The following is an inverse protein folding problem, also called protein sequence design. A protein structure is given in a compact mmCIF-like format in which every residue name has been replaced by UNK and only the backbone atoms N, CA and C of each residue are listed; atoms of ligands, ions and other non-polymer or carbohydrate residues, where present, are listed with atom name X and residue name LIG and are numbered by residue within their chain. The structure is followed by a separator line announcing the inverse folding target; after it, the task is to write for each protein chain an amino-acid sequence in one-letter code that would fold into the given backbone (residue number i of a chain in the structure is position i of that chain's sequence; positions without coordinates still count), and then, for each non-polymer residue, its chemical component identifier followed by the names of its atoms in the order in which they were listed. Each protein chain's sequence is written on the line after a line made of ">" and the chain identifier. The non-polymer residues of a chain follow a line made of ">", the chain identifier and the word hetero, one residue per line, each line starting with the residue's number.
data_IF_630883188198
#
_entry.id   IF_630883188198
#
_cell.length_a   1.000
_cell.length_b   1.000
_cell.length_c   1.000
_cell.angle_alpha   90.00
_cell.angle_beta   90.00
_cell.angle_gamma   90.00
#
_symmetry.space_group_name_H-M   'P 1'
#
loop_
_entity.id
_entity.type
_entity.pdbx_description
1 polymer ?
#
# COMPACT_ATOMS: atom_id res chain seq x y z
N UNK A 1 -37.78 15.44 24.37
CA UNK A 1 -36.23 14.96 24.92
C UNK A 1 -35.88 14.18 24.13
N UNK A 2 -34.76 14.70 23.13
CA UNK A 2 -34.46 13.68 22.05
C UNK A 2 -33.35 12.32 23.08
N UNK A 3 -34.15 11.36 22.58
CA UNK A 3 -32.98 9.83 22.78
C UNK A 3 -31.81 9.97 21.58
N UNK A 4 -30.69 10.47 22.54
CA UNK A 4 -29.39 10.40 21.62
C UNK A 4 -29.25 8.98 21.44
N UNK A 5 -29.03 8.84 20.57
CA UNK A 5 -28.71 7.77 20.26
C UNK A 5 -27.21 7.73 20.80
N UNK A 6 -26.67 7.16 21.94
CA UNK A 6 -25.28 7.19 22.27
C UNK A 6 -24.86 6.06 21.29
N UNK A 7 -23.71 6.77 20.89
CA UNK A 7 -22.48 6.87 20.00
C UNK A 7 -21.89 5.21 20.41
N UNK A 8 -21.95 3.74 19.27
CA UNK A 8 -21.77 2.74 19.53
C UNK A 8 -20.12 1.90 18.81
N UNK A 9 -18.94 2.12 18.86
CA UNK A 9 -18.12 2.81 18.06
C UNK A 9 -17.73 1.12 17.57
N UNK A 10 -17.49 1.26 16.11
CA UNK A 10 -17.07 -0.05 15.10
C UNK A 10 -15.57 0.35 15.01
N UNK A 11 -14.98 -1.37 16.04
CA UNK A 11 -13.69 -1.14 15.84
C UNK A 11 -13.38 -2.33 15.69
N UNK A 12 -11.98 -2.81 15.03
CA UNK A 12 -11.56 -3.73 14.39
C UNK A 12 -10.33 -3.99 15.14
N UNK A 13 -10.40 -4.89 16.00
CA UNK A 13 -8.68 -5.53 15.98
C UNK A 13 -8.26 -6.66 15.55
N UNK A 14 -7.18 -6.92 14.93
CA UNK A 14 -6.14 -7.82 14.21
C UNK A 14 -5.17 -8.27 15.34
N UNK A 15 -5.30 -9.52 15.85
CA UNK A 15 -4.69 -9.97 17.10
C UNK A 15 -3.87 -11.13 16.65
N UNK A 16 -2.38 -11.36 17.10
CA UNK A 16 -1.64 -12.12 16.73
C UNK A 16 -2.30 -13.57 17.35
N UNK A 17 -1.98 -14.59 16.88
CA UNK A 17 -2.55 -15.89 17.47
C UNK A 17 -1.70 -15.90 18.48
N UNK A 18 -0.61 -16.14 18.06
CA UNK A 18 0.98 -16.39 19.09
C UNK A 18 0.60 -15.16 20.94
N UNK A 19 0.25 -14.16 20.73
CA UNK A 19 0.19 -13.77 21.98
C UNK A 19 -1.04 -13.25 22.26
N UNK A 20 -1.19 -11.87 21.49
CA UNK A 20 -2.43 -11.38 22.44
C UNK A 20 -3.89 -11.62 21.83
N UNK A 21 -4.12 -12.64 20.81
CA UNK A 21 -5.05 -13.92 20.68
C UNK A 21 -4.95 -14.58 21.97
N UNK A 22 -3.94 -15.00 22.34
CA UNK A 22 -3.70 -16.06 23.54
C UNK A 22 -3.90 -14.88 24.59
N UNK A 23 -3.79 -13.91 25.43
CA UNK A 23 -4.31 -13.05 26.28
C UNK A 23 -5.44 -12.97 26.08
N UNK A 24 -6.43 -12.77 25.00
CA UNK A 24 -7.59 -12.55 24.87
C UNK A 24 -8.50 -13.52 25.15
N UNK A 25 -7.74 -14.71 24.79
CA UNK A 25 -8.23 -15.99 25.28
C UNK A 25 -7.97 -16.83 26.96
N UNK A 26 -7.01 -16.42 27.17
CA UNK A 26 -7.33 -15.97 28.61
C UNK A 26 -7.92 -15.02 29.29
N UNK A 27 -8.30 -13.91 28.51
CA UNK A 27 -9.29 -13.29 29.67
C UNK A 27 -10.44 -13.68 29.25
N UNK A 28 -10.76 -14.44 28.36
CA UNK A 28 -11.99 -15.15 28.85
C UNK A 28 -12.09 -15.90 29.68
N UNK A 29 -11.40 -16.52 29.86
CA UNK A 29 -11.30 -17.88 30.50
C UNK A 29 -11.25 -17.67 31.95
N UNK A 30 -10.73 -16.46 32.03
CA UNK A 30 -10.61 -15.67 33.97
C UNK A 30 -11.88 -14.96 33.97
N UNK A 31 -12.57 -14.76 33.10
CA UNK A 31 -14.31 -14.47 33.24
C UNK A 31 -13.62 -12.33 33.15
N UNK A 32 -12.39 -12.40 32.30
CA UNK A 32 -12.30 -11.09 32.34
C UNK A 32 -13.63 -10.10 31.44
N UNK A 33 -13.29 -9.00 31.81
CA UNK A 33 -14.57 -8.22 30.82
C UNK A 33 -13.98 -6.96 30.18
N UNK A 34 -14.59 -6.96 28.35
CA UNK A 34 -13.74 -5.62 27.70
C UNK A 34 -14.80 -5.58 27.04
N UNK A 35 -14.64 -4.75 25.96
CA UNK A 35 -15.92 -4.17 25.39
C UNK A 35 -16.34 -5.00 24.18
N UNK A 36 -17.18 -5.48 23.92
CA UNK A 36 -18.38 -5.70 22.81
C UNK A 36 -18.19 -4.97 21.52
N UNK A 37 -17.68 -3.64 21.46
CA UNK A 37 -17.37 -2.98 20.89
C UNK A 37 -16.28 -3.28 19.91
N UNK A 38 -15.56 -3.89 20.22
CA UNK A 38 -13.76 -4.55 19.42
C UNK A 38 -14.47 -5.70 19.24
N UNK A 39 -14.46 -5.76 17.48
CA UNK A 39 -14.90 -6.99 16.94
C UNK A 39 -12.77 -7.85 16.50
N UNK A 40 -12.69 -8.64 16.94
CA UNK A 40 -11.42 -9.28 16.85
C UNK A 40 -11.32 -10.40 15.56
N UNK A 41 -9.90 -9.28 14.97
CA UNK A 41 -9.84 -10.63 13.61
C UNK A 41 -8.48 -11.05 13.98
N UNK A 42 -8.66 -12.72 14.47
CA UNK A 42 -7.37 -13.39 14.63
C UNK A 42 -6.51 -14.06 13.36
N UNK A 43 -4.65 -13.30 13.68
CA UNK A 43 -4.05 -13.07 12.25
C UNK A 43 -2.85 -13.95 12.60
N UNK A 44 -2.01 -14.94 11.85
CA UNK A 44 -0.95 -15.98 12.72
C UNK A 44 -0.17 -14.58 13.23
N UNK A 45 0.37 -13.79 12.53
CA UNK A 45 1.38 -13.04 13.00
C UNK A 45 0.87 -11.16 12.55
N UNK A 46 0.95 -10.13 13.67
CA UNK A 46 0.35 -8.94 13.70
C UNK A 46 1.67 -8.27 12.59
N UNK A 47 2.55 -9.00 12.12
CA UNK A 47 3.44 -8.56 10.68
C UNK A 47 2.40 -9.21 9.04
N UNK A 48 1.16 -9.53 9.89
CA UNK A 48 0.71 -10.04 8.66
C UNK A 48 -0.55 -8.91 8.06
N UNK A 49 -0.38 -7.99 9.13
CA UNK A 49 -1.34 -6.88 9.17
C UNK A 49 -0.87 -6.18 7.97
N UNK A 50 -1.21 -6.41 6.57
CA UNK A 50 -0.99 -5.04 5.74
C UNK A 50 -2.08 -3.75 5.58
N UNK A 51 -0.81 -2.71 5.10
CA UNK A 51 -1.65 -0.95 4.83
C UNK A 51 -2.66 -0.76 4.92
N UNK A 52 -3.12 -1.88 3.74
CA UNK A 52 -4.18 -1.75 2.55
C UNK A 52 -5.27 -2.83 3.96
N UNK A 53 -5.26 -3.61 4.61
CA UNK A 53 -6.28 -3.83 5.86
C UNK A 53 -6.45 -2.74 6.54
N UNK A 54 -5.88 -2.47 7.14
CA UNK A 54 -6.17 -1.01 7.69
C UNK A 54 -6.81 0.10 7.43
N UNK A 55 -6.26 0.82 6.23
CA UNK A 55 -7.00 1.74 5.37
C UNK A 55 -8.19 1.20 4.83
N UNK A 56 -8.60 0.02 4.37
CA UNK A 56 -9.95 -0.48 4.44
C UNK A 56 -10.66 -0.73 5.26
N UNK A 57 -10.33 -0.96 6.34
CA UNK A 57 -11.11 -0.78 7.25
C UNK A 57 -11.76 0.39 8.12
N UNK A 58 -10.69 1.54 8.01
CA UNK A 58 -11.29 2.94 7.70
C UNK A 58 -12.14 3.20 6.66
N UNK A 59 -12.28 2.85 5.30
CA UNK A 59 -13.02 3.29 4.01
C UNK A 59 -13.70 2.33 4.33
N UNK A 60 -14.45 1.21 5.15
CA UNK A 60 -15.43 0.53 5.35
C UNK A 60 -16.24 1.38 6.44
N UNK A 61 -15.84 2.23 6.98
CA UNK A 61 -16.51 2.76 8.25
C UNK A 61 -16.26 2.29 9.64
N UNK A 62 -14.90 0.93 9.90
CA UNK A 62 -13.80 1.43 10.99
C UNK A 62 -13.88 2.88 11.78
N UNK A 63 -14.43 3.04 13.11
CA UNK A 63 -14.19 4.14 13.56
C UNK A 63 -13.03 4.14 14.19
N UNK A 64 -12.20 2.50 14.51
CA UNK A 64 -10.73 2.54 15.32
C UNK A 64 -10.48 1.36 14.63
N UNK A 65 -9.47 1.32 14.87
CA UNK A 65 -8.66 -0.19 14.39
C UNK A 65 -7.28 -0.13 15.22
N UNK A 66 -7.05 -1.78 16.16
CA UNK A 66 -6.57 -1.91 17.09
C UNK A 66 -5.73 -3.25 16.45
N UNK A 67 -4.23 -3.28 16.98
CA UNK A 67 -3.88 -4.03 16.30
C UNK A 67 -2.92 -4.84 17.71
N UNK A 68 -2.88 -5.87 17.93
CA UNK A 68 -2.41 -6.75 19.05
C UNK A 68 -1.21 -7.68 18.99
N UNK A 69 -0.36 -7.63 19.22
CA UNK A 69 1.36 -8.30 18.31
C UNK A 69 2.16 -9.07 19.99
N UNK A 70 2.91 -9.79 19.52
CA UNK A 70 3.73 -10.49 20.64
C UNK A 70 4.75 -8.68 21.15
N UNK A 71 5.32 -9.36 22.37
CA UNK A 71 5.88 -8.20 22.93
C UNK A 71 7.60 -8.05 21.85
N UNK A 72 8.16 -7.33 22.05
CA UNK A 72 9.01 -6.85 21.04
C UNK A 72 10.01 -7.40 21.64
N UNK A 73 10.85 -8.01 20.06
CA UNK A 73 12.22 -9.31 20.71
C UNK A 73 11.36 -10.83 20.78
N UNK A 74 10.42 -11.24 20.93
CA UNK A 74 9.54 -12.58 21.36
C UNK A 74 8.97 -12.67 20.39
N UNK A 75 8.98 -12.41 19.22
CA UNK A 75 8.17 -12.39 18.11
C UNK A 75 8.22 -14.22 17.05
N UNK A 76 7.94 -14.51 17.26
CA UNK A 76 8.15 -16.27 16.16
C UNK A 76 8.97 -15.86 14.36
N UNK A 77 8.61 -14.43 14.38
CA UNK A 77 8.68 -14.09 12.33
C UNK A 77 9.70 -12.93 12.93
N UNK A 78 10.85 -13.51 12.98
CA UNK A 78 12.15 -12.56 13.25
C UNK A 78 12.71 -11.59 12.33
N UNK A 79 11.41 -11.32 10.78
CA UNK A 79 12.23 -10.55 9.64
C UNK A 79 11.22 -10.21 9.31
N UNK A 80 9.51 -10.16 9.56
CA UNK A 80 8.44 -9.49 9.21
C UNK A 80 7.69 -9.82 10.40
N UNK A 81 7.68 -9.94 11.52
CA UNK A 81 7.24 -9.77 12.86
C UNK A 81 6.24 -8.37 13.13
N UNK A 82 6.33 -8.45 14.73
CA UNK A 82 5.91 -7.18 15.08
C UNK A 82 6.57 -5.77 14.98
N UNK A 83 7.94 -5.63 14.75
CA UNK A 83 8.37 -5.13 14.29
C UNK A 83 8.05 -4.03 13.26
N UNK A 84 7.89 -5.21 12.01
CA UNK A 84 6.87 -4.54 10.44
C UNK A 84 5.54 -3.95 10.92
N UNK A 85 5.02 -5.04 12.25
CA UNK A 85 3.89 -4.30 12.45
C UNK A 85 3.90 -2.96 13.01
N UNK A 86 4.78 -2.93 13.83
CA UNK A 86 4.96 -1.46 14.91
C UNK A 86 5.34 -0.35 13.73
N UNK A 87 6.28 -0.23 13.18
CA UNK A 87 6.71 0.53 11.94
C UNK A 87 5.48 0.76 10.88
N UNK A 88 4.39 -0.17 10.20
CA UNK A 88 3.97 -0.17 9.55
C UNK A 88 2.00 0.59 10.23
N UNK A 89 2.16 0.07 11.43
CA UNK A 89 1.40 1.40 12.44
C UNK A 89 1.47 2.94 12.63
N UNK A 90 2.98 3.24 12.94
CA UNK A 90 3.63 3.86 12.16
C UNK A 90 3.66 4.94 11.30
N UNK A 91 3.59 4.26 10.20
CA UNK A 91 3.88 5.04 9.02
C UNK A 91 1.73 4.95 8.89
N UNK A 92 1.01 4.29 8.95
CA UNK A 92 -0.50 4.24 9.14
C UNK A 92 -0.84 5.52 10.05
N UNK A 93 -0.53 5.59 11.10
CA UNK A 93 -0.54 6.63 11.85
C UNK A 93 -0.34 8.18 10.84
N UNK A 94 0.45 8.49 10.05
CA UNK A 94 1.40 9.45 9.52
C UNK A 94 -0.04 10.38 8.05
N UNK A 95 -0.05 8.67 7.87
CA UNK A 95 -0.84 8.81 6.61
C UNK A 95 -2.86 9.40 7.13
N UNK A 96 -3.30 8.54 8.00
CA UNK A 96 -4.02 9.02 9.22
C UNK A 96 -4.11 11.06 9.25
N UNK A 97 -3.18 11.16 9.66
CA UNK A 97 -2.90 12.40 9.91
C UNK A 97 -2.74 13.37 8.27
N UNK A 98 -2.13 12.90 7.76
CA UNK A 98 -2.30 13.35 6.22
C UNK A 98 -3.45 13.56 5.19
N UNK A 99 -4.10 12.51 6.12
CA UNK A 99 -5.93 12.91 5.28
C UNK A 99 -6.85 13.09 5.87
N UNK A 100 -6.05 14.24 7.56
CA UNK A 100 -7.09 15.08 8.28
C UNK A 100 -7.85 13.96 9.41
N UNK A 101 -7.54 12.89 9.98
CA UNK A 101 -7.72 11.89 10.66
C UNK A 101 -7.24 11.86 11.77
N UNK A 102 -7.84 11.55 13.12
CA UNK A 102 -6.57 11.48 13.91
C UNK A 102 -6.27 10.24 14.04
N UNK A 103 -4.92 10.50 14.46
CA UNK A 103 -4.17 8.88 14.68
C UNK A 103 -4.33 8.06 15.54
N UNK A 104 -5.02 8.76 16.88
CA UNK A 104 -5.25 7.72 17.86
C UNK A 104 -6.43 6.79 17.57
N UNK A 105 -7.33 6.49 16.22
CA UNK A 105 -7.90 5.80 15.86
C UNK A 105 -7.32 5.24 15.61
N UNK A 106 -5.81 5.02 15.45
CA UNK A 106 -5.00 3.50 14.93
C UNK A 106 -4.04 3.18 16.47
N UNK A 107 -4.06 2.13 16.78
CA UNK A 107 -3.18 1.28 17.87
C UNK A 107 -2.74 0.52 17.86
N UNK A 108 -1.41 0.36 18.07
CA UNK A 108 -1.09 -1.07 18.24
C UNK A 108 -0.20 -1.39 19.59
N UNK A 109 -0.61 -2.64 20.03
CA UNK A 109 -0.02 -2.93 21.82
C UNK A 109 0.68 -4.57 21.36
N UNK A 110 1.71 -4.79 22.31
CA UNK A 110 2.44 -5.85 22.63
C UNK A 110 2.08 -6.46 24.11
N UNK A 111 2.40 -7.93 23.92
CA UNK A 111 1.90 -8.31 24.82
C UNK A 111 2.27 -9.92 25.04
N UNK A 112 2.12 -10.54 26.26
CA UNK A 112 2.57 -12.29 26.25
C UNK A 112 0.96 -12.87 26.11
N UNK A 113 0.89 -14.16 25.47
CA UNK A 113 -0.36 -15.04 25.33
C UNK A 113 -0.74 -15.13 27.08
N UNK A 114 -0.08 -14.82 28.28
CA UNK A 114 -0.28 -15.00 29.73
C UNK A 114 -0.69 -13.22 30.14
N UNK A 115 -0.89 -12.51 29.74
CA UNK A 115 -1.17 -11.21 29.97
C UNK A 115 -2.44 -11.01 29.62
N UNK A 116 -3.85 -11.61 30.02
CA UNK A 116 -4.88 -11.57 29.35
C UNK A 116 -5.83 -10.12 30.37
N UNK A 117 -5.34 -9.62 31.83
CA UNK A 117 -5.41 -8.22 32.14
C UNK A 117 -5.18 -7.36 31.42
N UNK A 118 -4.13 -6.97 31.20
CA UNK A 118 -3.55 -6.17 30.08
C UNK A 118 -3.78 -6.42 28.65
N UNK A 119 -4.65 -7.35 28.34
CA UNK A 119 -5.11 -7.35 27.18
C UNK A 119 -7.11 -6.27 27.29
N UNK A 120 -7.54 -6.77 28.57
CA UNK A 120 -8.55 -6.01 28.51
C UNK A 120 -8.36 -4.53 28.86
N UNK A 121 -7.64 -4.31 29.64
CA UNK A 121 -7.61 -2.88 30.04
C UNK A 121 -7.08 -2.15 28.74
N UNK A 122 -5.95 -2.38 27.85
CA UNK A 122 -5.66 -1.50 26.58
C UNK A 122 -7.01 -1.87 25.62
N UNK A 123 -7.39 -2.23 25.75
CA UNK A 123 -9.08 -3.20 24.63
C UNK A 123 -10.14 -2.04 25.31
N UNK A 124 -10.29 -2.03 26.58
CA UNK A 124 -11.11 -1.35 27.27
C UNK A 124 -10.70 0.19 27.00
N UNK A 125 -9.14 0.35 27.40
CA UNK A 125 -8.99 2.07 26.75
C UNK A 125 -8.85 2.44 25.53
N UNK A 126 -8.56 1.36 24.79
CA UNK A 126 -9.13 1.80 23.03
C UNK A 126 -10.19 2.12 22.32
N UNK A 127 -10.89 1.55 23.32
CA UNK A 127 -12.65 1.33 22.95
C UNK A 127 -13.24 3.16 23.35
N UNK A 128 -12.73 3.03 24.75
CA UNK A 128 -13.29 4.54 25.30
C UNK A 128 -12.11 6.22 24.56
N UNK A 129 -10.90 5.49 24.35
CA UNK A 129 -10.18 6.73 22.82
C UNK A 129 -11.77 7.36 21.78
N UNK A 130 -11.83 5.67 21.16
CA UNK A 130 -12.79 6.01 19.99
C UNK A 130 -14.34 6.08 20.70
N UNK A 131 -14.91 6.13 21.44
CA UNK A 131 -16.05 6.77 21.95
C UNK A 131 -16.14 8.44 21.96
N UNK A 132 -14.44 8.41 22.61
CA UNK A 132 -14.36 10.16 23.25
C UNK A 132 -14.14 11.01 21.65
N UNK A 133 -13.47 9.90 20.66
CA UNK A 133 -13.10 10.39 19.56
C UNK A 133 -14.84 10.79 18.29
N UNK A 134 -15.82 10.05 18.66
CA UNK A 134 -16.95 9.69 17.95
C UNK A 134 -16.85 9.40 17.16
N UNK A 135 -17.76 9.21 16.17
CA UNK A 135 -17.72 8.56 14.83
C UNK A 135 -16.68 9.23 13.81
N UNK A 136 -16.14 8.06 13.23
CA UNK A 136 -14.85 8.47 12.27
C UNK A 136 -15.76 10.02 11.12
N UNK A 137 -14.46 11.17 11.33
CA UNK A 137 -14.02 11.92 10.29
C UNK A 137 -15.23 13.22 10.87
N UNK A 138 -15.94 12.97 12.18
CA UNK A 138 -17.15 13.79 12.42
C UNK A 138 -16.52 15.07 13.36
N UNK A 139 -15.39 14.24 14.83
CA UNK A 139 -14.71 15.03 15.46
C UNK A 139 -13.48 16.12 14.82
N UNK A 140 -13.31 15.22 13.73
CA UNK A 140 -11.79 15.82 12.76
C UNK A 140 -12.75 17.08 11.47
N UNK A 141 -14.23 17.49 11.49
CA UNK A 141 -14.98 18.23 10.58
C UNK A 141 -15.01 17.77 9.29
N UNK A 142 -14.86 16.25 9.15
CA UNK A 142 -14.63 16.13 7.64
C UNK A 142 -16.12 15.44 6.56
N UNK A 143 -16.29 16.06 5.82
CA UNK A 143 -17.30 16.00 5.02
C UNK A 143 -17.05 14.26 4.75
N UNK A 144 -18.32 13.45 4.84
CA UNK A 144 -17.84 12.06 4.42
C UNK A 144 -17.57 11.40 2.90
N UNK A 145 -18.23 12.05 2.27
CA UNK A 145 -17.91 12.49 0.24
C UNK A 145 -16.28 12.43 0.47
N UNK A 146 -15.99 13.50 1.35
CA UNK A 146 -14.43 13.71 0.77
C UNK A 146 -13.48 12.74 1.68
N UNK A 147 -14.04 12.90 2.82
CA UNK A 147 -13.37 11.46 3.56
C UNK A 147 -13.33 9.92 2.89
N UNK A 148 -13.97 9.70 2.32
CA UNK A 148 -14.33 8.31 1.50
C UNK A 148 -13.23 8.53 0.18
N UNK A 149 -13.50 9.90 -0.45
CA UNK A 149 -12.49 10.02 -2.05
C UNK A 149 -11.04 9.79 -1.15
N UNK A 150 -10.29 10.30 -0.02
CA UNK A 150 -9.38 10.63 0.27
C UNK A 150 -8.14 9.03 1.01
N UNK A 151 -9.49 8.43 1.57
CA UNK A 151 -9.37 7.22 1.84
C UNK A 151 -8.74 6.08 0.70
N UNK A 152 -10.12 6.10 -0.37
CA UNK A 152 -9.72 5.59 -1.69
C UNK A 152 -8.68 5.84 -2.16
N UNK A 153 -8.25 7.01 -2.55
CA UNK A 153 -7.05 7.37 -2.82
C UNK A 153 -5.50 6.83 -2.17
N UNK A 154 -5.63 6.91 -0.79
CA UNK A 154 -4.81 6.40 -0.14
C UNK A 154 -4.28 4.83 -0.67
N UNK A 155 -5.68 3.94 -0.06
CA UNK A 155 -5.76 2.58 -0.58
C UNK A 155 -5.29 2.34 -1.72
N UNK A 156 -5.55 2.78 -3.04
CA UNK A 156 -5.20 2.84 -4.61
C UNK A 156 -3.63 2.82 -3.68
N UNK A 157 -3.18 3.89 -3.56
CA UNK A 157 -1.84 3.86 -3.29
C UNK A 157 -0.56 2.83 -2.42
N UNK A 158 -1.55 2.49 -1.55
CA UNK A 158 -0.61 1.41 -0.66
C UNK A 158 0.13 1.13 -1.44
N UNK A 159 0.88 0.23 -2.96
CA UNK A 159 1.34 -0.79 -3.11
C UNK A 159 2.91 0.11 -3.66
N UNK A 160 2.35 1.63 -3.92
CA UNK A 160 3.78 2.22 -4.10
C UNK A 160 4.20 2.52 -2.75
N UNK A 161 3.21 3.44 -1.78
CA UNK A 161 3.62 3.33 -0.37
C UNK A 161 4.63 2.53 0.13
N UNK A 162 4.12 1.41 0.29
CA UNK A 162 5.12 0.23 0.51
C UNK A 162 6.53 -0.09 -0.37
N UNK A 163 6.44 0.39 -1.57
CA UNK A 163 7.98 0.23 -2.34
C UNK A 163 8.76 1.33 -1.87
N UNK A 164 8.21 2.75 -1.68
CA UNK A 164 9.33 3.65 -1.27
C UNK A 164 9.62 3.59 -0.01
N UNK A 165 8.88 3.21 1.19
CA UNK A 165 8.99 3.28 2.13
C UNK A 165 9.88 1.88 3.05
N UNK A 166 10.12 1.02 1.81
CA UNK A 166 10.39 -0.71 2.37
C UNK A 166 11.71 -0.74 3.16
N UNK A 167 12.32 0.15 3.11
CA UNK A 167 13.63 0.46 3.72
C UNK A 167 13.49 0.67 5.31
N UNK A 168 12.46 1.88 5.36
CA UNK A 168 11.52 2.00 6.93
C UNK A 168 10.88 0.81 7.30
N UNK A 169 9.95 0.41 7.03
CA UNK A 169 9.23 -0.67 7.16
C UNK A 169 9.65 -2.25 7.67
N UNK A 170 11.04 -1.97 7.26
CA UNK A 170 12.00 -3.52 7.40
C UNK A 170 12.81 -2.80 8.51
N UNK A 171 13.05 -1.65 8.85
CA UNK A 171 13.99 -1.77 9.49
C UNK A 171 13.93 -2.18 11.31
N UNK A 172 14.77 -2.21 12.17
CA UNK A 172 14.79 -2.35 13.45
C UNK A 172 15.42 -1.41 14.14
N UNK A 173 15.06 -0.46 15.11
CA UNK A 173 15.62 0.45 15.61
C UNK A 173 16.09 -0.35 17.00
N UNK A 174 17.52 0.63 17.17
CA UNK A 174 17.79 0.25 18.91
C UNK A 174 17.36 0.58 19.61
N UNK A 175 16.61 1.63 20.14
CA UNK A 175 16.12 2.64 21.04
C UNK A 175 14.48 2.24 20.79
N UNK A 176 13.53 1.71 21.48
CA UNK A 176 12.74 2.48 21.26
C UNK A 176 11.84 3.85 20.93
N UNK A 177 12.49 4.63 21.79
CA UNK A 177 12.49 5.86 21.51
C UNK A 177 12.83 6.86 20.14
N UNK A 178 13.40 6.02 18.87
CA UNK A 178 13.93 6.32 18.26
C UNK A 178 12.51 5.76 16.58
N UNK A 179 11.53 5.19 17.35
CA UNK A 179 10.09 4.91 16.72
C UNK A 179 9.42 6.41 16.72
N UNK A 180 9.03 6.78 17.50
CA UNK A 180 8.40 8.13 17.79
C UNK A 180 8.91 9.12 16.57
N UNK A 181 10.07 9.20 16.31
CA UNK A 181 10.35 10.10 15.31
C UNK A 181 10.73 8.94 13.59
N UNK A 182 10.56 7.61 12.82
CA UNK A 182 10.74 7.38 12.34
C UNK A 182 10.21 7.16 10.95
N UNK A 183 8.82 8.01 11.37
CA UNK A 183 8.23 8.34 10.46
C UNK A 183 7.90 9.87 10.84
N UNK A 184 7.86 10.96 9.61
CA UNK A 184 7.81 12.59 9.69
C UNK A 184 6.29 12.78 9.10
N UNK A 185 5.57 13.94 9.37
CA UNK A 185 4.74 13.99 8.41
C UNK A 185 5.10 14.61 6.69
N UNK A 186 6.14 15.56 6.95
CA UNK A 186 6.70 16.48 5.99
C UNK A 186 7.24 15.15 4.89
N UNK A 187 7.61 14.13 5.50
CA UNK A 187 8.36 12.99 4.46
C UNK A 187 6.80 12.55 4.08
N UNK A 188 5.75 12.34 4.48
CA UNK A 188 4.39 11.69 3.84
C UNK A 188 3.93 12.78 2.90
N UNK A 189 3.64 14.07 3.65
CA UNK A 189 2.94 15.11 2.91
C UNK A 189 4.13 14.81 1.43
N UNK A 190 5.66 14.75 1.31
CA UNK A 190 6.09 14.91 0.39
C UNK A 190 5.66 13.38 -0.68
N UNK A 191 5.55 12.18 -0.06
CA UNK A 191 5.40 10.81 -0.68
C UNK A 191 3.95 11.23 -1.80
N UNK A 192 2.96 11.29 -0.35
CA UNK A 192 2.12 12.06 -1.34
C UNK A 192 1.53 12.94 -2.12
N UNK A 193 2.23 14.05 -2.01
CA UNK A 193 1.85 15.07 -2.88
C UNK A 193 3.00 15.06 -4.40
N UNK A 194 4.04 13.90 -4.54
CA UNK A 194 5.08 13.96 -5.64
C UNK A 194 4.55 12.68 -6.16
N UNK A 195 3.79 11.99 -6.23
CA UNK A 195 3.73 10.48 -6.81
C UNK A 195 4.07 10.20 -8.22
N UNK A 196 4.79 9.56 -8.47
CA UNK A 196 5.30 8.77 -9.31
C UNK A 196 4.35 8.45 -10.40
N UNK A 197 4.27 8.71 -12.04
CA UNK A 197 4.20 8.20 -12.53
C UNK A 197 5.54 8.01 -13.67
N UNK A 198 5.03 6.34 -14.59
CA UNK A 198 5.60 6.03 -15.45
C UNK A 198 4.99 6.13 -17.39
N UNK A 199 5.53 6.45 -18.04
CA UNK A 199 5.07 6.63 -19.55
C UNK A 199 5.77 6.10 -20.24
N UNK A 200 5.61 5.54 -21.25
CA UNK A 200 6.01 4.93 -22.53
C UNK A 200 5.78 6.06 -23.79
N UNK A 201 7.04 6.10 -24.05
CA UNK A 201 7.31 7.30 -25.05
C UNK A 201 7.02 6.68 -26.24
N UNK A 202 5.80 7.16 -27.40
CA UNK A 202 5.17 6.18 -28.35
C UNK A 202 6.61 6.16 -29.56
N UNK A 203 6.86 7.16 -30.03
CA UNK A 203 8.01 7.54 -30.49
C UNK A 203 9.13 6.75 -30.37
N UNK A 204 9.84 6.08 -29.21
CA UNK A 204 10.65 5.38 -28.92
C UNK A 204 10.59 3.89 -28.58
N UNK A 205 9.41 3.11 -28.88
CA UNK A 205 9.19 2.30 -28.23
C UNK A 205 8.57 1.43 -29.39
N UNK A 206 9.63 0.32 -29.06
CA UNK A 206 10.17 -0.71 -30.47
C UNK A 206 8.97 -1.88 -30.22
N UNK A 207 7.98 -2.15 -29.42
CA UNK A 207 7.19 -3.21 -29.04
C UNK A 207 7.44 -4.53 -28.80
N UNK A 208 8.85 -4.42 -27.64
CA UNK A 208 9.76 -5.68 -27.94
C UNK A 208 9.22 -6.71 -26.62
N UNK A 209 8.12 -5.82 -26.16
CA UNK A 209 7.14 -6.91 -24.98
C UNK A 209 8.44 -7.13 -23.79
N UNK A 210 9.45 -6.65 -23.38
CA UNK A 210 10.14 -6.82 -22.37
C UNK A 210 9.34 -6.08 -21.24
N UNK A 211 8.48 -5.10 -21.00
CA UNK A 211 8.18 -3.94 -20.09
C UNK A 211 7.11 -4.95 -19.54
N UNK A 212 6.27 -4.96 -20.62
CA UNK A 212 5.33 -5.49 -20.56
C UNK A 212 5.18 -7.69 -19.88
N UNK A 213 5.85 -8.12 -19.98
CA UNK A 213 6.63 -9.56 -19.48
C UNK A 213 6.79 -9.43 -17.74
N UNK A 214 7.27 -7.96 -17.98
CA UNK A 214 8.00 -7.76 -16.28
C UNK A 214 7.17 -7.37 -15.68
N UNK A 215 5.95 -6.75 -16.01
CA UNK A 215 5.12 -6.25 -15.31
C UNK A 215 4.13 -7.09 -14.16
N UNK A 216 4.82 -6.74 -12.98
CA UNK A 216 3.80 -7.55 -12.05
C UNK A 216 2.19 -7.49 -11.72
N UNK A 217 1.50 -6.81 -12.28
CA UNK A 217 0.25 -6.88 -12.38
C UNK A 217 -0.49 -6.36 -13.94
N UNK A 218 0.12 -7.03 -14.56
CA UNK A 218 -0.07 -6.49 -15.85
C UNK A 218 -0.54 -5.26 -16.50
N UNK A 219 -0.29 -4.18 -15.87
CA UNK A 219 -0.74 -2.86 -16.19
C UNK A 219 -0.13 -2.52 -17.97
N UNK A 220 0.39 -3.48 -18.56
CA UNK A 220 1.08 -2.57 -20.02
C UNK A 220 0.52 -3.31 -20.97
N UNK A 221 -0.30 -3.02 -21.79
CA UNK A 221 -1.09 -2.96 -22.65
C UNK A 221 -0.59 -3.18 -23.81
N UNK A 222 -0.63 -3.92 -24.95
CA UNK A 222 0.55 -4.33 -26.11
C UNK A 222 0.68 -5.29 -26.82
N UNK A 223 1.43 -5.47 -27.59
CA UNK A 223 1.24 -6.27 -28.43
C UNK A 223 2.40 -6.29 -29.30
N UNK A 224 2.85 -7.64 -30.39
CA UNK A 224 4.24 -7.55 -31.25
C UNK A 224 3.43 -6.78 -32.23
N UNK A 225 4.61 -5.46 -32.65
CA UNK A 225 4.33 -4.92 -33.32
C UNK A 225 2.89 -3.29 -33.08
N UNK A 226 2.67 -3.66 -31.77
CA UNK A 226 1.93 -2.61 -31.07
C UNK A 226 2.86 -1.48 -30.29
N UNK A 227 2.53 -0.65 -30.00
CA UNK A 227 3.57 0.27 -29.36
C UNK A 227 2.73 0.13 -27.79
N UNK A 228 3.42 0.09 -26.64
CA UNK A 228 3.03 -0.09 -25.35
C UNK A 228 2.64 1.02 -24.61
N UNK A 229 1.12 0.44 -24.30
CA UNK A 229 1.03 1.90 -22.94
C UNK A 229 0.82 1.42 -21.75
N UNK A 230 0.80 2.40 -20.37
CA UNK A 230 0.70 1.59 -19.81
C UNK A 230 -0.84 2.16 -18.75
N UNK A 231 -1.29 1.69 -18.16
CA UNK A 231 -2.70 1.78 -17.16
C UNK A 231 -2.74 2.27 -16.38
N UNK A 232 -2.39 3.72 -16.30
CA UNK A 232 -2.27 4.18 -14.65
C UNK A 232 -3.16 4.13 -13.95
N UNK A 233 -4.09 3.74 -14.10
CA UNK A 233 -5.31 3.08 -13.10
C UNK A 233 -5.05 1.46 -12.41
N UNK A 234 -4.07 0.92 -12.94
CA UNK A 234 -3.49 -0.50 -12.64
C UNK A 234 -2.50 -0.56 -12.00
N UNK A 235 -1.32 0.54 -12.78
CA UNK A 235 0.14 0.52 -12.40
C UNK A 235 0.65 0.79 -10.86
N UNK A 236 0.88 0.13 -10.35
CA UNK A 236 1.26 -0.03 -8.94
C UNK A 236 2.63 0.96 -8.83
N UNK A 237 3.23 1.37 -9.69
CA UNK A 237 4.26 2.73 -9.78
C UNK A 237 5.67 1.85 -8.91
N UNK A 238 5.88 0.68 -9.88
CA UNK A 238 6.96 -0.01 -9.13
C UNK A 238 8.43 0.48 -9.69
N UNK A 239 8.24 0.81 -11.39
CA UNK A 239 9.46 1.17 -12.08
C UNK A 239 9.91 -0.25 -13.11
N UNK A 240 9.41 -1.35 -12.13
CA UNK A 240 10.17 -2.43 -13.06
C UNK A 240 9.98 -1.89 -14.48
N UNK A 241 9.03 -1.70 -15.41
CA UNK A 241 9.08 -0.93 -16.88
C UNK A 241 10.26 -0.61 -16.96
N UNK A 242 10.29 0.77 -16.23
CA UNK A 242 11.74 1.95 -16.35
C UNK A 242 13.50 0.93 -16.79
N UNK A 243 13.29 -0.22 -15.43
CA UNK A 243 14.47 -0.76 -15.43
C UNK A 243 14.87 -2.00 -16.50
N UNK A 244 13.49 -2.32 -16.71
CA UNK A 244 13.60 -3.55 -18.29
C UNK A 244 13.88 -2.82 -19.57
N UNK A 245 13.40 -1.89 -19.67
CA UNK A 245 13.03 -1.39 -21.19
C UNK A 245 14.93 -0.89 -21.61
N UNK A 246 15.10 -1.78 -22.61
CA UNK A 246 16.55 -1.22 -23.32
C UNK A 246 17.07 -0.22 -23.73
N UNK A 247 18.18 -0.09 -23.01
CA UNK A 247 18.88 1.65 -22.64
C UNK A 247 18.78 1.88 -24.43
N UNK A 248 19.03 1.18 -25.18
CA UNK A 248 19.06 1.67 -26.78
C UNK A 248 17.97 2.39 -27.25
N UNK A 249 17.05 2.20 -26.57
CA UNK A 249 15.39 2.48 -26.82
C UNK A 249 14.82 3.70 -25.91
N UNK A 250 15.10 3.64 -24.50
CA UNK A 250 15.02 4.26 -23.38
C UNK A 250 13.54 4.99 -23.49
N UNK A 251 12.64 3.86 -23.49
CA UNK A 251 11.38 4.46 -24.40
C UNK A 251 10.47 4.27 -23.03
N UNK A 252 11.05 3.92 -21.67
CA UNK A 252 10.17 4.76 -20.87
C UNK A 252 10.18 5.41 -19.87
N UNK A 253 9.96 6.34 -19.61
CA UNK A 253 10.46 7.47 -18.60
C UNK A 253 9.46 7.60 -17.55
N UNK A 254 10.18 7.93 -16.31
CA UNK A 254 9.39 8.84 -15.03
C UNK A 254 9.42 9.65 -14.91
N UNK A 255 8.02 10.24 -14.66
CA UNK A 255 7.26 11.50 -14.40
C UNK A 255 7.28 11.96 -13.37
N UNK A 256 7.29 13.09 -12.92
CA UNK A 256 6.79 13.56 -11.33
C UNK A 256 6.08 15.27 -11.69
N UNK A 257 5.07 15.25 -11.05
CA UNK A 257 4.48 16.34 -10.89
C UNK A 257 3.64 16.87 -11.97
N UNK A 258 3.49 15.87 -13.26
CA UNK A 258 3.01 16.33 -14.38
C UNK A 258 1.94 15.11 -14.79
N UNK A 259 1.39 15.62 -15.59
CA UNK A 259 -0.10 14.78 -16.29
C UNK A 259 0.95 13.68 -17.05
N UNK A 260 0.65 12.63 -17.04
CA UNK A 260 0.77 11.94 -17.92
C UNK A 260 0.45 12.36 -19.76
N UNK A 261 1.39 12.20 -20.37
CA UNK A 261 0.60 12.43 -21.63
C UNK A 261 -0.42 11.32 -21.94
N UNK A 262 -1.09 12.03 -23.23
CA UNK A 262 -2.23 11.21 -23.29
C UNK A 262 -2.02 10.15 -24.27
N UNK A 263 -2.41 9.27 -24.08
CA UNK A 263 -2.25 7.94 -25.20
C UNK A 263 -2.76 7.81 -26.70
N UNK A 264 -2.10 7.54 -27.52
CA UNK A 264 -1.99 7.61 -29.11
C UNK A 264 -3.23 6.93 -29.56
N UNK A 265 -3.42 7.57 -30.82
CA UNK A 265 -4.91 7.29 -31.41
C UNK A 265 -4.55 4.78 -31.32
N UNK A 266 -5.68 4.52 -31.75
CA UNK A 266 -5.11 3.13 -31.61
C UNK A 266 -4.61 3.11 -32.94
N UNK A 267 -4.58 3.54 -34.37
CA UNK A 267 -4.07 3.38 -35.51
C UNK A 267 -2.26 3.74 -35.37
N UNK A 268 -2.08 5.32 -34.38
CA UNK A 268 -0.84 5.08 -34.90
C UNK A 268 0.08 4.69 -33.61
N UNK A 269 -0.63 3.19 -32.73
CA UNK A 269 -0.02 2.36 -32.11
C UNK A 269 0.57 1.29 -33.13
N UNK A 270 0.46 1.13 -34.55
CA UNK A 270 1.20 0.00 -34.99
C UNK A 270 2.04 0.48 -35.39
N UNK A 271 2.93 -0.03 -35.60
CA UNK A 271 4.67 -0.42 -35.93
C UNK A 271 4.77 -0.70 -37.38
N UNK A 272 3.97 0.32 -38.28
CA UNK A 272 4.58 -0.93 -39.72
C UNK A 272 6.44 -0.97 -40.32
N UNK A 273 6.58 -2.14 -40.28
CA UNK A 273 8.22 -2.86 -40.62
C UNK A 273 8.40 -2.01 -41.70
N UNK A 274 9.18 -1.12 -42.26
CA UNK A 274 9.53 -0.73 -43.57
C UNK A 274 10.06 -2.43 -44.08
N UNK A 275 9.20 -2.37 -45.00
CA UNK A 275 10.43 -3.79 -45.65
C UNK A 275 11.42 -3.63 -46.23
N UNK A 276 12.27 -4.30 -45.78
CA UNK A 276 13.74 -4.66 -46.24
C UNK A 276 13.40 -4.93 -48.12
N UNK A 277 13.56 -3.53 -48.53
CA UNK A 277 14.13 -3.76 -49.99
C UNK A 277 15.39 -5.08 -50.20
N UNK A 278 14.57 -6.09 -50.93
CA UNK A 278 15.82 -7.01 -51.29
C UNK A 278 16.20 -6.16 -52.71
N UNK A 279 17.46 -6.04 -52.57
CA UNK A 279 18.38 -6.11 -53.84
C UNK A 279 18.45 -7.01 -54.38
N UNK A 280 17.89 -7.16 -55.68
CA UNK A 280 18.35 -8.02 -56.67
C UNK A 280 19.70 -8.19 -57.26
N UNK A 281 20.42 -8.99 -56.39
CA UNK A 281 21.66 -8.91 -57.17
C UNK A 281 21.33 -9.47 -58.95
N UNK A 282 21.68 -8.93 -59.79
CA UNK A 282 21.58 -8.61 -61.03
C UNK A 282 23.08 -9.35 -61.39
N UNK A 283 23.05 -10.91 -61.35
CA UNK A 283 24.33 -12.04 -61.91
C UNK A 283 24.31 -12.12 -63.18
N UNK A 284 24.69 -11.08 -64.26
CA UNK A 284 24.98 -11.53 -65.31
C UNK A 284 26.49 -12.31 -65.76
N UNK A 285 25.94 -13.26 -65.75
CA UNK A 285 27.40 -14.14 -66.13
C UNK A 285 27.37 -14.11 -67.45
N UNK A 286 28.84 -13.86 -68.33
CA UNK A 286 29.11 -13.72 -69.35
C UNK A 286 29.94 -14.81 -69.27
N UNK A 287 29.76 -16.25 -70.39
CA UNK A 287 30.50 -16.65 -70.56
C UNK A 287 31.11 -16.20 -71.77
N UNK A 288 32.41 -16.42 -71.59
CA UNK A 288 33.33 -16.40 -73.01
C UNK A 288 33.90 -17.91 -73.13
N UNK A 289 33.80 -18.55 -74.23
CA UNK A 289 34.23 -19.75 -75.11
C UNK A 289 35.23 -19.42 -76.21
N UNK A 290 36.01 -20.18 -76.67
CA UNK A 290 37.59 -19.99 -76.22
C UNK A 290 38.52 -19.36 -76.93
#
# INVERSE_FOLDING_TARGET
>A
MSTGHLFTPKIIGFVCHWXAYGAADLAGVSRLQYSADIKLVRVMCSGRVDLAHILRAFAKGADGVFIGGCRLGECNYITHGNYHALNLTLLGKKILEHIGLNPQRLQIEFMSGGEGNLFVEVANDFCKTIKDLGPLGESEGMVPEKLGEALAEVVRLVPYIKIEKHAKLTARLENETDYESHFSREEIERLLGEVVSYYIDPEKCQACMICRRRCPVDAIDGAKNLIHLIDQETCIKCGTCLDACPSRFGAVTKIVDVPVPSPPSEEKRRILKKGKKKEKRNTSSEKAMP
#
